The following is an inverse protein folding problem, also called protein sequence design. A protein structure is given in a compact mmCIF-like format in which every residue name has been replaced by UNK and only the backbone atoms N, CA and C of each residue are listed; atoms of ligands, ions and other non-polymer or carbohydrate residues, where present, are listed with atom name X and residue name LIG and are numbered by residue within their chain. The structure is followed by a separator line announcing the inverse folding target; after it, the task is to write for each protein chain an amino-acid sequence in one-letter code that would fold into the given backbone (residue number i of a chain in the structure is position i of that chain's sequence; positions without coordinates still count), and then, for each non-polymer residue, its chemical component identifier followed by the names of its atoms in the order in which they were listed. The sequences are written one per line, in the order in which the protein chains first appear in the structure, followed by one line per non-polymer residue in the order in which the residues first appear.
data_IF_478274411116
#
_entry.id   IF_478274411116
#
_cell.length_a   1.000
_cell.length_b   1.000
_cell.length_c   1.000
_cell.angle_alpha   90.00
_cell.angle_beta   90.00
_cell.angle_gamma   90.00
#
_symmetry.space_group_name_H-M   'P 1'
#
loop_
_entity.id
_entity.type
_entity.pdbx_description
1 polymer ?
#
# COMPACT_ATOMS: atom_id res chain seq x y z
N UNK A 1 -17.25 -29.87 -47.72
CA UNK A 1 -18.16 -28.64 -47.58
C UNK A 1 -19.20 -29.01 -47.35
N UNK A 2 -20.39 -29.59 -46.22
CA UNK A 2 -21.42 -28.71 -45.94
C UNK A 2 -21.31 -28.86 -44.87
N UNK A 3 -20.79 -27.63 -44.20
CA UNK A 3 -21.01 -27.21 -42.80
C UNK A 3 -22.52 -26.59 -42.76
N UNK A 4 -23.49 -26.72 -41.69
CA UNK A 4 -24.51 -25.97 -40.99
C UNK A 4 -25.79 -27.21 -41.05
N UNK A 5 -26.03 -27.89 -40.12
CA UNK A 5 -27.55 -28.53 -39.45
C UNK A 5 -27.55 -28.16 -38.12
N UNK A 6 -26.85 -27.52 -37.16
CA UNK A 6 -27.16 -26.83 -35.74
C UNK A 6 -28.73 -26.38 -35.76
N UNK A 7 -29.88 -27.46 -36.01
CA UNK A 7 -30.98 -27.01 -35.57
C UNK A 7 -31.09 -26.19 -34.01
N UNK A 8 -30.77 -25.27 -34.12
CA UNK A 8 -31.11 -24.15 -33.05
C UNK A 8 -32.87 -24.63 -32.41
N UNK A 9 -32.80 -25.42 -31.85
CA UNK A 9 -34.71 -25.85 -31.14
C UNK A 9 -34.77 -24.48 -30.77
N UNK A 10 -35.46 -23.57 -31.03
CA UNK A 10 -36.45 -21.86 -30.81
C UNK A 10 -36.45 -22.23 -29.48
N UNK A 11 -35.42 -21.25 -28.50
CA UNK A 11 -35.24 -21.23 -27.02
C UNK A 11 -36.25 -20.30 -26.47
N UNK A 12 -37.19 -21.00 -26.40
CA UNK A 12 -38.80 -20.39 -25.57
C UNK A 12 -38.22 -19.20 -24.64
N UNK A 13 -38.88 -18.74 -25.29
CA UNK A 13 -38.17 -17.02 -24.58
C UNK A 13 -38.84 -16.92 -22.97
N UNK A 14 -37.96 -16.83 -22.12
CA UNK A 14 -37.80 -16.73 -20.93
C UNK A 14 -39.12 -15.49 -20.55
N UNK A 15 -39.85 -15.79 -20.13
CA UNK A 15 -40.72 -15.05 -19.87
C UNK A 15 -40.74 -14.83 -17.96
N UNK A 16 -40.48 -13.35 -17.43
CA UNK A 16 -40.37 -13.42 -16.18
C UNK A 16 -41.76 -12.63 -16.31
N UNK A 17 -42.57 -13.58 -14.95
CA UNK A 17 -43.83 -12.90 -15.02
C UNK A 17 -43.94 -11.57 -13.71
N UNK A 18 -44.42 -10.71 -14.06
CA UNK A 18 -44.82 -9.32 -13.33
C UNK A 18 -45.47 -9.80 -12.27
N UNK A 19 -44.86 -10.18 -10.85
CA UNK A 19 -45.32 -10.45 -9.32
C UNK A 19 -45.28 -9.08 -9.25
N UNK A 20 -46.74 -8.39 -8.13
CA UNK A 20 -46.60 -7.31 -7.09
C UNK A 20 -45.89 -7.52 -6.35
N UNK A 21 -45.05 -7.01 -5.98
CA UNK A 21 -44.21 -6.89 -4.10
C UNK A 21 -45.58 -6.38 -3.56
N UNK A 22 -46.14 -7.34 -2.74
CA UNK A 22 -46.52 -6.45 -1.53
C UNK A 22 -45.63 -6.09 -0.52
N UNK A 23 -46.18 -4.97 0.36
CA UNK A 23 -45.16 -5.18 1.42
C UNK A 23 -45.15 -5.89 2.39
N UNK A 24 -44.08 -6.50 2.93
CA UNK A 24 -43.42 -7.80 3.73
C UNK A 24 -44.53 -7.88 4.86
N UNK A 25 -44.68 -8.68 5.43
CA UNK A 25 -46.52 -8.77 6.55
C UNK A 25 -45.79 -8.13 7.55
N UNK A 26 -45.82 -6.87 8.55
CA UNK A 26 -45.90 -6.08 9.52
C UNK A 26 -46.84 -6.88 10.39
N UNK A 27 -46.65 -7.14 11.70
CA UNK A 27 -47.60 -7.46 12.70
C UNK A 27 -47.93 -5.59 13.31
N UNK A 28 -49.53 -5.67 13.44
CA UNK A 28 -50.06 -4.14 13.56
C UNK A 28 -50.34 -3.98 14.63
N UNK A 29 -50.39 -4.74 15.92
CA UNK A 29 -49.80 -4.74 17.01
C UNK A 29 -48.91 -5.20 17.86
N UNK A 30 -47.66 -4.61 18.70
CA UNK A 30 -47.15 -4.77 19.08
C UNK A 30 -47.50 -5.95 20.33
N UNK A 31 -46.63 -6.77 20.29
CA UNK A 31 -46.70 -8.23 20.97
C UNK A 31 -46.69 -7.53 22.64
N UNK A 32 -47.67 -8.00 23.47
CA UNK A 32 -48.04 -7.86 25.04
C UNK A 32 -46.50 -8.17 25.27
N UNK A 33 -45.84 -7.42 26.23
CA UNK A 33 -45.06 -7.16 26.73
C UNK A 33 -45.42 -8.08 28.36
N UNK A 34 -44.12 -9.56 28.54
CA UNK A 34 -45.13 -9.64 30.06
C UNK A 34 -44.21 -9.22 31.40
N UNK A 35 -44.51 -9.04 32.25
CA UNK A 35 -43.41 -8.82 33.25
C UNK A 35 -41.88 -9.85 33.55
N UNK A 36 -41.83 -11.28 33.28
CA UNK A 36 -41.10 -11.76 32.56
C UNK A 36 -39.69 -11.15 31.37
N UNK A 37 -40.58 -10.74 31.08
CA UNK A 37 -39.59 -10.30 29.73
C UNK A 37 -39.27 -9.09 30.05
N UNK A 38 -39.41 -7.99 30.60
CA UNK A 38 -39.14 -6.87 31.30
C UNK A 38 -37.49 -7.18 32.44
N UNK A 39 -38.13 -8.83 33.23
CA UNK A 39 -36.85 -9.22 34.01
C UNK A 39 -35.70 -9.27 32.70
N UNK A 40 -35.98 -10.29 32.03
CA UNK A 40 -35.19 -10.83 31.48
C UNK A 40 -34.23 -9.90 30.59
N UNK A 41 -35.21 -8.98 30.26
CA UNK A 41 -34.25 -7.51 29.33
C UNK A 41 -33.71 -7.05 30.65
N UNK A 42 -34.05 -6.88 31.88
CA UNK A 42 -33.40 -5.90 32.85
C UNK A 42 -31.69 -7.07 33.34
N UNK A 43 -31.71 -8.06 33.54
CA UNK A 43 -30.90 -8.58 33.75
C UNK A 43 -30.01 -9.09 32.46
N UNK A 44 -30.61 -8.86 30.95
CA UNK A 44 -29.31 -8.65 29.85
C UNK A 44 -29.11 -7.98 29.89
N UNK A 45 -29.54 -6.53 30.28
CA UNK A 45 -29.15 -5.17 30.19
C UNK A 45 -27.57 -4.49 31.02
N UNK A 46 -28.24 -5.98 32.66
CA UNK A 46 -27.31 -5.29 33.44
C UNK A 46 -25.96 -6.22 33.25
N UNK A 47 -26.01 -7.64 32.97
CA UNK A 47 -24.74 -8.32 31.50
C UNK A 47 -24.20 -7.62 30.71
N UNK A 48 -24.84 -7.02 30.17
CA UNK A 48 -24.35 -6.31 29.14
C UNK A 48 -23.27 -4.90 29.29
N UNK A 49 -23.65 -4.32 30.88
CA UNK A 49 -23.18 -2.95 31.49
C UNK A 49 -21.74 -3.95 32.13
N UNK A 50 -21.96 -5.10 32.30
CA UNK A 50 -20.97 -5.70 33.20
C UNK A 50 -19.72 -5.92 32.08
N UNK A 51 -20.14 -6.10 31.16
CA UNK A 51 -19.40 -6.49 29.58
C UNK A 51 -18.51 -5.20 29.21
N UNK A 52 -19.64 -4.24 29.02
CA UNK A 52 -18.99 -3.03 28.05
C UNK A 52 -17.55 -2.31 29.44
N UNK A 53 -17.97 -2.20 31.08
CA UNK A 53 -17.04 -2.26 31.89
C UNK A 53 -15.63 -2.77 31.89
N UNK A 54 -15.95 -4.03 31.91
CA UNK A 54 -14.93 -5.42 31.16
C UNK A 54 -14.37 -4.78 29.87
N UNK A 55 -14.69 -4.35 28.91
CA UNK A 55 -14.20 -3.61 28.05
C UNK A 55 -13.66 -2.89 27.90
N UNK A 56 -13.84 -1.44 28.39
CA UNK A 56 -13.79 -0.25 28.65
C UNK A 56 -12.07 -0.62 29.85
N UNK A 57 -11.99 -1.34 30.88
CA UNK A 57 -10.99 -1.19 31.09
C UNK A 57 -9.96 -2.28 31.08
N UNK A 58 -10.39 -3.23 29.75
CA UNK A 58 -9.31 -3.64 28.97
C UNK A 58 -8.35 -2.53 28.19
N UNK A 59 -8.92 -1.67 27.71
CA UNK A 59 -8.97 -0.18 26.24
C UNK A 59 -8.27 0.66 27.07
N UNK A 60 -8.48 0.72 28.41
CA UNK A 60 -7.16 1.33 28.74
C UNK A 60 -6.08 0.55 29.47
N UNK A 61 -6.36 -0.83 30.27
CA UNK A 61 -4.73 -0.98 30.22
C UNK A 61 -4.30 -1.37 28.87
N UNK A 62 -4.59 -1.44 27.91
CA UNK A 62 -3.99 -1.82 26.34
C UNK A 62 -3.48 -0.37 25.79
N UNK A 63 -4.35 0.59 26.15
CA UNK A 63 -3.90 1.97 25.82
C UNK A 63 -2.73 2.80 26.69
N UNK A 64 -2.74 2.26 28.13
CA UNK A 64 -1.76 2.72 28.86
C UNK A 64 -0.16 1.41 28.63
N UNK A 65 -0.37 0.38 27.94
CA UNK A 65 0.33 -0.19 27.80
C UNK A 65 0.99 -0.60 26.19
N UNK A 66 0.52 0.73 25.34
CA UNK A 66 0.29 0.78 24.12
C UNK A 66 1.64 1.70 23.88
N UNK A 67 2.91 1.36 23.39
CA UNK A 67 3.84 2.00 22.93
C UNK A 67 3.65 3.37 22.37
N UNK A 68 4.35 4.74 23.32
CA UNK A 68 3.84 5.51 23.02
C UNK A 68 4.56 6.24 21.79
N UNK A 69 5.43 5.25 21.04
CA UNK A 69 6.29 5.49 19.74
C UNK A 69 6.02 4.30 18.61
N UNK A 70 4.74 4.43 18.20
CA UNK A 70 5.04 3.57 16.86
C UNK A 70 5.75 4.26 15.61
N UNK A 71 7.34 3.65 15.95
CA UNK A 71 7.86 3.80 14.85
C UNK A 71 7.13 3.12 13.47
N UNK A 72 6.93 3.75 12.47
CA UNK A 72 5.62 3.93 11.30
C UNK A 72 6.06 2.40 10.84
N UNK A 73 5.21 1.58 10.30
CA UNK A 73 5.56 0.46 9.60
C UNK A 73 5.54 0.86 8.21
N UNK A 74 6.35 0.61 7.80
CA UNK A 74 7.24 1.53 6.27
C UNK A 74 6.51 0.71 5.51
N UNK A 75 5.45 1.73 4.74
CA UNK A 75 4.43 1.17 4.04
C UNK A 75 5.29 1.35 2.68
N UNK A 76 5.46 0.62 1.43
CA UNK A 76 5.85 0.23 0.62
C UNK A 76 6.15 1.51 -0.73
N UNK A 77 5.20 2.08 -0.73
CA UNK A 77 4.93 3.94 -0.62
C UNK A 77 5.41 4.65 -0.48
N UNK A 78 6.21 4.94 0.81
CA UNK A 78 7.00 5.51 1.19
C UNK A 78 8.56 5.36 1.07
N UNK A 79 8.62 3.83 0.34
CA UNK A 79 10.08 3.41 0.11
C UNK A 79 10.06 4.42 -1.19
N UNK A 80 9.26 3.84 -1.86
CA UNK A 80 9.48 4.78 -3.87
C UNK A 80 9.67 6.05 -3.32
N UNK A 81 8.67 6.99 -2.93
CA UNK A 81 9.15 8.40 -2.47
C UNK A 81 10.52 8.86 -2.35
N UNK A 82 10.99 8.09 -1.23
CA UNK A 82 12.41 8.17 -0.64
C UNK A 82 13.17 7.89 -1.63
N UNK A 83 13.45 7.13 -2.97
CA UNK A 83 14.19 6.45 -3.69
C UNK A 83 13.82 7.76 -4.88
N UNK A 84 12.68 8.42 -5.39
CA UNK A 84 12.47 9.46 -6.31
C UNK A 84 13.51 10.77 -5.78
N UNK A 85 13.04 11.00 -4.39
CA UNK A 85 13.48 12.86 -3.93
C UNK A 85 15.05 12.37 -3.95
N UNK A 86 15.86 11.34 -3.45
CA UNK A 86 17.38 10.97 -3.70
C UNK A 86 17.47 10.94 -4.83
N UNK A 87 17.04 10.21 -6.13
CA UNK A 87 17.33 10.49 -7.24
C UNK A 87 17.13 11.54 -7.97
N UNK A 88 16.18 12.79 -7.72
CA UNK A 88 16.08 13.89 -7.85
C UNK A 88 17.38 14.85 -7.68
N UNK A 89 17.87 14.70 -6.43
CA UNK A 89 18.73 15.26 -5.25
C UNK A 89 20.11 15.32 -6.49
N UNK A 90 20.54 13.94 -6.79
CA UNK A 90 21.51 13.92 -7.31
C UNK A 90 21.65 14.26 -8.63
N UNK A 91 20.57 14.19 -9.55
CA UNK A 91 19.88 14.78 -10.73
C UNK A 91 20.15 16.38 -11.16
N UNK A 92 19.91 17.40 -9.64
CA UNK A 92 20.20 18.35 -9.57
C UNK A 92 21.56 19.18 -9.25
N UNK A 93 22.38 18.18 -8.83
CA UNK A 93 23.60 18.63 -8.77
C UNK A 93 25.03 18.32 -9.81
N UNK A 94 24.35 16.89 -11.00
CA UNK A 94 24.40 16.92 -12.26
C UNK A 94 24.82 15.42 -12.13
N UNK A 95 25.73 14.79 -13.18
CA UNK A 95 26.46 14.05 -14.05
C UNK A 95 27.27 13.39 -13.54
N UNK A 96 27.78 14.01 -12.80
CA UNK A 96 29.60 13.90 -12.43
C UNK A 96 29.84 13.10 -11.48
N UNK A 97 30.48 12.26 -11.20
CA UNK A 97 31.47 11.33 -9.90
C UNK A 97 31.23 12.41 -8.86
N UNK A 98 30.23 12.02 -7.93
CA UNK A 98 30.19 12.34 -6.38
C UNK A 98 29.92 11.63 -5.18
N UNK A 99 30.92 12.04 -4.20
CA UNK A 99 31.05 11.05 -3.02
C UNK A 99 29.13 11.19 -2.28
N UNK A 100 29.20 10.17 -1.99
CA UNK A 100 28.12 9.76 -1.19
C UNK A 100 27.50 10.99 -0.26
N UNK A 101 28.77 10.93 0.23
CA UNK A 101 28.73 12.11 1.96
C UNK A 101 28.26 13.15 1.33
N UNK A 102 28.12 13.55 0.49
CA UNK A 102 27.37 14.63 -0.04
C UNK A 102 26.44 14.61 0.08
N UNK A 103 25.29 13.75 0.24
CA UNK A 103 24.03 13.36 0.30
C UNK A 103 23.48 13.03 1.77
N UNK A 104 24.66 12.61 2.60
CA UNK A 104 24.13 12.76 4.21
C UNK A 104 23.87 13.93 4.51
N UNK A 105 23.33 13.88 5.28
CA UNK A 105 22.90 14.60 6.76
C UNK A 105 22.84 14.72 8.08
N UNK A 106 22.91 15.69 8.89
CA UNK A 106 23.31 15.11 10.46
C UNK A 106 22.53 13.96 10.84
N UNK A 107 21.67 13.39 10.43
CA UNK A 107 20.61 12.38 11.03
C UNK A 107 21.07 11.02 10.22
N UNK A 108 21.28 10.23 11.49
CA UNK A 108 21.64 8.82 11.13
C UNK A 108 20.52 7.80 10.29
N UNK A 109 19.34 8.32 10.60
CA UNK A 109 18.20 7.31 9.86
C UNK A 109 18.08 8.31 8.71
N UNK A 110 18.19 9.40 8.31
CA UNK A 110 18.05 9.58 7.02
C UNK A 110 19.34 9.56 5.98
N UNK A 111 20.32 8.98 6.59
CA UNK A 111 22.17 8.68 5.84
C UNK A 111 21.59 7.55 5.23
N UNK A 112 21.03 6.31 6.60
CA UNK A 112 20.55 4.99 6.07
C UNK A 112 19.72 4.74 4.87
N UNK A 113 18.45 6.16 4.62
CA UNK A 113 17.44 6.04 3.92
C UNK A 113 18.23 6.59 2.33
N UNK A 114 19.26 7.09 2.53
CA UNK A 114 19.73 7.80 1.13
C UNK A 114 20.89 6.41 0.56
N UNK A 115 21.47 5.62 1.91
CA UNK A 115 21.93 4.56 1.27
C UNK A 115 21.21 3.60 0.50
N UNK A 116 20.26 3.13 1.52
CA UNK A 116 19.42 2.13 0.65
C UNK A 116 18.36 2.77 -0.32
N UNK A 117 18.83 4.09 -0.69
CA UNK A 117 18.07 4.54 -1.67
C UNK A 117 18.60 4.42 -3.29
N UNK A 118 20.09 4.48 -2.72
CA UNK A 118 21.47 4.39 -4.00
C UNK A 118 21.75 3.26 -4.29
N UNK A 119 21.43 2.15 -3.39
CA UNK A 119 21.52 0.55 -3.76
C UNK A 119 20.60 0.46 -4.54
N UNK A 120 19.26 0.54 -4.53
CA UNK A 120 17.77 0.71 -5.12
C UNK A 120 18.08 1.26 -6.98
N UNK A 121 18.74 2.40 -6.58
CA UNK A 121 18.76 3.10 -8.09
C UNK A 121 19.95 2.17 -8.81
N UNK A 122 21.43 2.19 -7.94
CA UNK A 122 21.86 0.70 -9.28
C UNK A 122 21.66 -0.38 -9.35
N UNK A 123 20.91 -1.16 -8.48
CA UNK A 123 19.90 -2.51 -9.09
C UNK A 123 19.05 -1.96 -10.39
N UNK A 124 18.26 -0.91 -10.07
CA UNK A 124 17.67 -0.17 -11.31
C UNK A 124 18.46 0.40 -12.75
N UNK A 125 19.80 0.03 -12.44
CA UNK A 125 21.07 0.46 -13.68
C UNK A 125 20.72 2.31 -13.78
N UNK A 126 20.18 2.94 -13.21
CA UNK A 126 20.16 4.43 -13.29
C UNK A 126 21.39 4.89 -12.58
N UNK A 127 22.12 4.50 -11.72
CA UNK A 127 23.39 4.73 -11.06
C UNK A 127 24.64 3.86 -10.78
N UNK A 128 25.82 4.26 -11.23
CA UNK A 128 26.76 3.15 -10.97
C UNK A 128 27.24 4.11 -9.58
N UNK A 129 27.94 2.98 -8.92
CA UNK A 129 28.84 3.44 -7.79
C UNK A 129 29.97 2.47 -7.81
N UNK A 130 30.92 2.94 -7.26
CA UNK A 130 32.41 2.67 -7.10
C UNK A 130 32.85 2.99 -5.78
N UNK A 131 33.99 2.17 -5.20
CA UNK A 131 34.87 2.53 -4.10
C UNK A 131 36.36 2.26 -4.55
N UNK A 132 36.94 3.77 -4.56
CA UNK A 132 38.67 3.34 -4.70
C UNK A 132 39.33 2.71 -3.75
N UNK A 133 39.11 2.49 -2.87
CA UNK A 133 39.88 1.58 -1.86
C UNK A 133 38.82 1.11 -0.92
N UNK A 134 38.66 -0.83 -0.81
CA UNK A 134 37.86 -1.53 -0.65
C UNK A 134 38.64 -2.02 0.80
N UNK A 135 37.65 -2.28 2.12
CA UNK A 135 36.17 -2.52 1.75
C UNK A 135 35.66 -0.87 2.07
N UNK A 136 36.64 0.20 2.53
CA UNK A 136 36.23 1.47 3.63
C UNK A 136 36.54 2.67 3.28
N UNK A 137 36.69 2.47 1.74
CA UNK A 137 37.30 3.68 1.04
C UNK A 137 35.78 4.22 0.53
N UNK A 138 35.78 5.62 -0.21
CA UNK A 138 34.39 6.39 0.01
C UNK A 138 34.24 6.18 -1.22
N UNK A 139 32.59 5.95 -1.28
CA UNK A 139 31.81 5.61 -1.98
C UNK A 139 31.58 6.62 -3.12
N UNK A 140 31.41 6.33 -4.16
CA UNK A 140 31.50 7.38 -5.37
C UNK A 140 30.37 6.75 -6.13
N UNK A 141 29.32 7.98 -6.47
CA UNK A 141 27.96 7.67 -7.04
C UNK A 141 28.18 8.47 -8.22
N UNK A 142 27.83 7.82 -9.35
CA UNK A 142 27.80 8.71 -10.60
C UNK A 142 26.20 8.17 -11.42
N UNK A 143 25.70 9.39 -12.18
CA UNK A 143 24.59 8.97 -12.93
C UNK A 143 24.68 8.19 -13.86
N UNK A 144 24.48 7.16 -14.38
CA UNK A 144 24.82 6.16 -15.53
C UNK A 144 23.49 6.91 -16.79
N UNK A 145 24.44 7.21 -17.85
CA UNK A 145 23.75 7.77 -18.80
C UNK A 145 23.69 6.64 -20.19
N UNK A 146 22.03 5.98 -20.34
CA UNK A 146 21.85 5.36 -21.10
C UNK A 146 22.37 5.74 -22.68
N UNK A 147 23.29 4.62 -23.34
CA UNK A 147 24.31 5.01 -24.54
C UNK A 147 23.36 5.07 -25.51
N UNK A 148 22.06 5.23 -25.82
CA UNK A 148 20.95 5.07 -26.95
C UNK A 148 20.75 6.38 -27.27
N UNK A 149 21.29 7.56 -27.12
CA UNK A 149 21.15 8.24 -27.66
C UNK A 149 22.36 9.29 -28.48
N UNK A 150 23.34 8.51 -29.04
CA UNK A 150 24.47 9.14 -29.88
C UNK A 150 23.24 8.43 -31.09
N UNK A 151 23.27 9.08 -32.10
CA UNK A 151 22.77 8.84 -33.56
C UNK A 151 24.21 8.16 -34.22
N UNK A 152 24.63 7.22 -34.42
CA UNK A 152 25.40 6.63 -35.67
C UNK A 152 24.85 7.06 -36.81
N UNK A 153 25.22 8.38 -37.07
CA UNK A 153 24.85 8.95 -38.70
C UNK A 153 26.63 8.47 -39.07
N UNK A 154 26.80 7.38 -39.65
CA UNK A 154 27.87 6.87 -40.66
C UNK A 154 28.69 8.02 -40.74
N UNK A 155 30.01 7.98 -40.66
CA UNK A 155 31.31 8.27 -41.60
C UNK A 155 31.00 7.75 -42.85
N UNK A 156 30.58 8.77 -43.79
CA UNK A 156 30.25 8.53 -45.31
C UNK A 156 31.73 9.12 -45.93
N UNK A 157 32.46 8.63 -46.20
CA UNK A 157 33.67 8.52 -47.54
C UNK A 157 33.45 9.77 -48.11
N UNK A 158 34.48 10.82 -48.45
CA UNK A 158 35.20 11.21 -49.55
C UNK A 158 36.41 11.61 -49.22
#
# INVERSE_FOLDING_TARGET
MDETDFDFIEEDPMVVPEVSFRRAYVRDEPRPVTMMDLLDAFEEAKKEAEIAEARESARVKIREKAPVKFENKAHQEDDERAVEAVYRRIREMGAGPMPITEFYTSSAEENITVFVSVLHLVRNGLLDVYQTELPYGEITVQIRVPETSVPVEAAAVN
#
